data_IF_651161881719
#
_entry.id   IF_651161881719
#
_cell.length_a   1.000
_cell.length_b   1.000
_cell.length_c   1.000
_cell.angle_alpha   90.00
_cell.angle_beta   90.00
_cell.angle_gamma   90.00
#
_symmetry.space_group_name_H-M   'P 1'
#
loop_
_entity.id
_entity.type
_entity.pdbx_description
1 polymer ?
#
# COMPACT_ATOMS: atom_id res chain seq x y z
N UNK A 1 -20.76 74.01 -84.66
CA UNK A 1 -19.09 73.38 -84.92
C UNK A 1 -19.18 71.85 -84.79
N UNK A 2 -18.93 70.93 -85.49
CA UNK A 2 -18.25 69.55 -84.82
C UNK A 2 -18.83 69.21 -83.58
N UNK A 3 -19.38 68.11 -83.46
CA UNK A 3 -18.97 66.90 -83.04
C UNK A 3 -17.94 65.92 -82.62
N UNK A 4 -17.88 65.23 -81.63
CA UNK A 4 -18.23 63.90 -81.48
C UNK A 4 -17.88 63.35 -80.28
N UNK A 5 -19.02 61.56 -80.17
CA UNK A 5 -19.11 61.15 -78.41
C UNK A 5 -18.24 60.04 -78.79
N UNK A 6 -18.25 59.66 -77.52
CA UNK A 6 -17.65 58.41 -76.97
C UNK A 6 -18.47 57.33 -76.35
N UNK A 7 -18.65 56.60 -76.24
CA UNK A 7 -19.38 55.40 -75.26
C UNK A 7 -19.29 55.47 -74.28
N UNK A 8 -19.75 55.44 -72.85
CA UNK A 8 -19.07 54.48 -72.28
C UNK A 8 -19.57 52.98 -72.21
N UNK A 9 -18.70 52.00 -71.77
CA UNK A 9 -19.11 50.83 -72.02
C UNK A 9 -19.65 50.37 -70.36
N UNK A 10 -20.74 50.16 -70.32
CA UNK A 10 -21.57 49.88 -68.66
C UNK A 10 -20.87 48.28 -68.04
N UNK A 11 -20.19 48.15 -66.94
CA UNK A 11 -19.80 47.26 -66.05
C UNK A 11 -20.95 46.47 -66.01
N UNK A 12 -21.17 45.38 -66.49
CA UNK A 12 -22.46 44.52 -66.26
C UNK A 12 -23.01 43.99 -64.83
N UNK A 13 -24.21 44.07 -64.83
CA UNK A 13 -25.43 43.74 -63.33
C UNK A 13 -24.98 42.61 -62.63
N UNK A 14 -24.54 41.93 -63.15
CA UNK A 14 -24.23 40.32 -63.24
C UNK A 14 -23.24 40.39 -62.06
N UNK A 15 -22.09 40.50 -62.00
CA UNK A 15 -20.80 40.47 -60.99
C UNK A 15 -21.09 41.53 -59.84
N UNK A 16 -21.68 42.49 -59.92
CA UNK A 16 -21.76 42.79 -58.46
C UNK A 16 -23.23 42.60 -57.76
N UNK A 17 -24.11 41.92 -57.99
CA UNK A 17 -24.98 40.85 -57.32
C UNK A 17 -24.09 39.89 -57.07
N UNK A 18 -23.30 39.00 -57.42
CA UNK A 18 -22.92 37.70 -57.12
C UNK A 18 -21.86 37.76 -55.84
N UNK A 19 -20.81 39.07 -55.61
CA UNK A 19 -20.10 39.83 -54.71
C UNK A 19 -20.80 39.92 -53.67
N UNK A 20 -21.51 40.32 -53.78
CA UNK A 20 -22.65 41.15 -52.50
C UNK A 20 -23.58 39.50 -52.13
N UNK A 21 -23.87 39.20 -52.85
CA UNK A 21 -24.51 37.64 -52.43
C UNK A 21 -23.32 36.70 -51.52
N UNK A 22 -22.06 36.46 -52.19
CA UNK A 22 -21.01 35.87 -51.89
C UNK A 22 -20.66 36.49 -50.45
N UNK A 23 -20.68 37.73 -50.37
CA UNK A 23 -19.47 38.74 -48.77
C UNK A 23 -20.95 38.70 -47.81
N UNK A 24 -22.12 38.47 -48.43
CA UNK A 24 -23.60 38.25 -46.96
C UNK A 24 -23.27 36.81 -46.76
N UNK A 25 -23.61 36.04 -47.51
CA UNK A 25 -23.44 34.27 -47.25
C UNK A 25 -22.00 33.84 -46.49
N UNK A 26 -20.53 34.44 -47.33
CA UNK A 26 -19.29 34.31 -46.24
C UNK A 26 -19.77 34.86 -44.97
N UNK A 27 -20.39 35.93 -44.41
CA UNK A 27 -20.44 35.88 -43.62
C UNK A 27 -21.26 35.52 -42.72
N UNK A 28 -22.57 35.20 -42.85
CA UNK A 28 -23.82 34.14 -42.01
C UNK A 28 -22.94 32.71 -42.14
N UNK A 29 -21.97 32.54 -42.74
CA UNK A 29 -21.42 30.92 -42.25
C UNK A 29 -20.02 31.22 -41.83
N UNK A 30 -19.38 32.52 -41.24
CA UNK A 30 -18.10 32.66 -40.55
C UNK A 30 -19.17 32.96 -39.40
N UNK A 31 -20.19 33.82 -38.85
CA UNK A 31 -20.74 34.06 -37.86
C UNK A 31 -21.74 32.35 -37.14
N UNK A 32 -21.58 31.60 -38.31
CA UNK A 32 -22.61 30.41 -37.74
C UNK A 32 -21.19 29.63 -36.91
N UNK A 33 -19.99 29.81 -37.68
CA UNK A 33 -18.96 28.76 -37.10
C UNK A 33 -19.11 29.42 -35.62
N UNK A 34 -18.33 30.47 -35.46
CA UNK A 34 -18.31 31.24 -34.51
C UNK A 34 -19.37 30.97 -33.28
N UNK A 35 -20.58 30.77 -33.76
CA UNK A 35 -20.91 30.47 -32.45
C UNK A 35 -21.41 28.86 -31.97
N UNK A 36 -21.67 28.10 -33.06
CA UNK A 36 -21.18 27.05 -32.60
C UNK A 36 -19.97 26.32 -32.07
N UNK A 37 -18.92 26.81 -32.14
CA UNK A 37 -17.68 27.10 -31.93
C UNK A 37 -17.28 27.53 -30.14
N UNK A 38 -18.55 28.60 -30.23
CA UNK A 38 -18.97 28.85 -28.79
C UNK A 38 -19.87 28.27 -27.98
N UNK A 39 -20.23 27.51 -28.59
CA UNK A 39 -21.86 26.01 -27.53
C UNK A 39 -20.86 25.04 -27.50
N UNK A 40 -19.75 24.67 -28.14
CA UNK A 40 -18.83 23.13 -27.56
C UNK A 40 -18.13 23.38 -26.05
N UNK A 41 -18.34 24.65 -25.46
CA UNK A 41 -17.11 25.17 -24.27
C UNK A 41 -18.54 25.11 -23.50
N UNK A 42 -19.00 23.94 -23.23
CA UNK A 42 -19.49 23.28 -22.05
C UNK A 42 -18.84 23.19 -20.88
N UNK A 43 -18.77 24.37 -19.88
CA UNK A 43 -17.90 23.53 -19.11
C UNK A 43 -17.71 22.48 -18.61
N UNK A 44 -16.48 22.02 -18.50
CA UNK A 44 -16.09 20.74 -17.94
C UNK A 44 -15.87 21.34 -16.13
N UNK A 45 -16.99 21.08 -15.97
CA UNK A 45 -16.89 20.70 -14.57
C UNK A 45 -16.21 19.98 -13.68
N UNK A 46 -15.26 19.99 -13.87
CA UNK A 46 -13.93 19.29 -12.49
C UNK A 46 -15.13 19.19 -11.40
N UNK A 47 -15.55 18.14 -11.29
CA UNK A 47 -16.15 17.79 -9.87
C UNK A 47 -14.92 17.60 -9.46
N UNK A 48 -14.70 18.65 -8.52
CA UNK A 48 -13.25 18.43 -7.53
C UNK A 48 -14.00 17.46 -6.39
N UNK A 49 -13.33 15.97 -6.68
CA UNK A 49 -14.10 14.75 -5.23
C UNK A 49 -14.04 15.89 -4.10
N UNK A 50 -14.92 15.95 -3.52
CA UNK A 50 -15.14 16.12 -2.00
C UNK A 50 -14.48 15.00 -1.73
N UNK A 51 -12.91 15.44 -0.48
CA UNK A 51 -12.37 14.31 0.03
C UNK A 51 -13.19 13.97 1.24
N UNK A 52 -13.98 13.34 0.59
CA UNK A 52 -14.40 12.17 1.93
C UNK A 52 -13.73 10.81 2.11
N UNK A 53 -13.77 10.93 3.36
CA UNK A 53 -12.88 9.91 4.01
C UNK A 53 -13.58 8.89 3.81
N UNK A 54 -13.22 7.58 3.17
CA UNK A 54 -14.25 6.31 2.94
C UNK A 54 -14.64 5.73 3.83
N UNK A 55 -15.87 5.03 3.37
CA UNK A 55 -16.81 4.49 4.54
C UNK A 55 -16.33 2.97 4.67
N UNK A 56 -16.50 2.88 5.99
CA UNK A 56 -16.00 0.92 6.47
C UNK A 56 -17.09 0.47 6.20
N UNK A 57 -17.42 -0.90 5.37
CA UNK A 57 -18.12 -1.94 5.70
C UNK A 57 -17.28 -3.44 5.79
N UNK A 58 -17.95 -4.33 7.51
CA UNK A 58 -16.69 -5.00 7.32
C UNK A 58 -18.46 -5.92 7.47
N UNK A 59 -18.24 -7.76 6.57
CA UNK A 59 -19.13 -8.61 6.02
C UNK A 59 -20.44 -7.93 6.08
N UNK A 60 -20.71 -6.77 5.35
CA UNK A 60 -21.68 -6.37 4.92
C UNK A 60 -22.47 -5.21 5.96
N UNK A 61 -21.68 -4.75 7.15
CA UNK A 61 -22.20 -4.12 8.58
C UNK A 61 -21.63 -2.67 7.68
N UNK A 62 -21.91 -1.65 8.53
CA UNK A 62 -21.33 -0.31 8.47
C UNK A 62 -20.75 -0.45 9.90
N UNK A 63 -19.60 -0.27 9.76
CA UNK A 63 -18.74 0.65 10.87
C UNK A 63 -19.17 2.28 11.07
N UNK A 64 -19.23 2.42 12.40
CA UNK A 64 -19.50 4.11 12.71
C UNK A 64 -18.11 4.59 13.01
N UNK A 65 -16.92 4.40 11.82
CA UNK A 65 -15.82 5.00 11.58
C UNK A 65 -15.63 5.35 10.06
N UNK A 66 -14.60 6.04 9.71
CA UNK A 66 -14.09 6.09 8.11
C UNK A 66 -12.45 6.10 8.06
N UNK A 67 -12.42 4.94 7.34
CA UNK A 67 -10.77 5.17 7.12
C UNK A 67 -10.44 6.53 6.30
N UNK A 68 -9.19 6.79 6.27
CA UNK A 68 -8.02 7.62 5.51
C UNK A 68 -7.03 7.58 4.81
N UNK A 69 -6.70 8.17 3.61
CA UNK A 69 -5.99 7.89 2.18
C UNK A 69 -4.72 8.90 2.05
N UNK A 70 -3.93 8.23 2.47
CA UNK A 70 -2.96 9.33 2.28
C UNK A 70 -1.73 8.55 1.11
N UNK A 71 -0.99 9.42 -0.17
CA UNK A 71 -0.57 8.95 -1.32
C UNK A 71 -1.12 7.42 -1.64
N UNK A 72 -2.20 7.40 -1.54
CA UNK A 72 -2.91 5.72 -1.90
C UNK A 72 -2.62 4.79 -1.25
N UNK A 73 -2.25 4.83 0.18
CA UNK A 73 -2.21 4.05 1.08
C UNK A 73 -3.65 3.91 1.83
N UNK A 74 -4.31 3.71 2.32
CA UNK A 74 -5.41 3.15 3.19
C UNK A 74 -5.48 2.75 4.01
N UNK A 75 -5.62 3.72 5.72
CA UNK A 75 -5.09 3.24 6.45
C UNK A 75 -6.75 3.37 7.40
N UNK A 76 -6.75 2.40 8.43
CA UNK A 76 -7.96 2.36 9.17
C UNK A 76 -8.10 2.31 10.56
N UNK A 77 -9.19 2.92 11.04
CA UNK A 77 -9.39 2.87 12.64
C UNK A 77 -8.72 1.47 13.45
N UNK A 78 -7.94 1.34 14.29
CA UNK A 78 -7.55 -0.05 14.92
C UNK A 78 -8.61 -0.31 15.65
N UNK A 79 -9.15 0.49 16.52
CA UNK A 79 -10.07 0.46 18.13
C UNK A 79 -11.42 -0.17 17.28
N UNK A 80 -11.94 1.13 16.08
CA UNK A 80 -13.31 0.80 15.54
C UNK A 80 -13.41 -0.90 14.99
N UNK A 81 -12.62 -0.86 14.08
CA UNK A 81 -11.97 -2.00 13.52
C UNK A 81 -11.79 -3.62 14.46
N UNK A 82 -11.24 -3.00 15.37
CA UNK A 82 -10.70 -4.57 16.05
C UNK A 82 -12.08 -4.81 17.29
N UNK A 83 -12.95 -3.77 17.68
CA UNK A 83 -14.26 -4.19 18.53
C UNK A 83 -14.98 -4.44 17.74
N UNK A 84 -15.75 -3.70 16.40
CA UNK A 84 -16.19 -4.51 15.37
C UNK A 84 -16.29 -6.49 15.36
N UNK A 85 -14.61 -6.26 15.32
CA UNK A 85 -14.13 -8.37 15.43
C UNK A 85 -14.23 -8.32 17.34
N UNK A 86 -14.96 -8.24 17.83
CA UNK A 86 -14.74 -8.60 19.14
C UNK A 86 -13.64 -8.69 19.93
N UNK A 87 -12.62 -7.82 19.53
CA UNK A 87 -11.22 -7.83 19.99
C UNK A 87 -11.53 -6.30 20.83
N UNK A 88 -10.70 -6.43 22.54
CA UNK A 88 -10.34 -5.40 23.39
C UNK A 88 -9.04 -4.93 22.96
N UNK A 89 -9.18 -3.47 23.03
CA UNK A 89 -8.24 -2.67 22.47
C UNK A 89 -8.11 -1.44 23.72
N UNK A 90 -6.67 -1.51 24.21
CA UNK A 90 -6.25 -1.20 25.21
C UNK A 90 -4.91 0.01 24.87
N UNK A 91 -5.13 1.06 25.33
CA UNK A 91 -3.61 1.70 25.48
C UNK A 91 -3.29 1.50 27.03
N UNK A 92 -1.67 1.39 26.95
CA UNK A 92 -0.86 1.55 27.74
C UNK A 92 -0.23 2.48 28.03
N UNK A 93 -0.05 3.63 28.88
CA UNK A 93 0.88 4.86 28.57
C UNK A 93 1.69 4.28 29.30
N UNK A 94 1.96 3.85 30.58
CA UNK A 94 2.96 3.61 30.94
C UNK A 94 4.38 2.88 29.97
N UNK A 95 4.05 1.79 29.05
CA UNK A 95 4.69 1.37 28.21
C UNK A 95 4.68 2.12 26.64
N UNK A 96 3.88 2.27 26.44
CA UNK A 96 3.40 3.31 25.26
C UNK A 96 3.05 2.49 24.34
N UNK A 97 1.94 1.03 24.20
CA UNK A 97 1.70 0.56 23.46
C UNK A 97 0.05 -0.10 23.76
N UNK A 98 -0.67 -0.51 22.52
CA UNK A 98 -1.58 -0.89 22.10
C UNK A 98 -1.55 -2.42 22.12
N UNK A 99 -2.42 -2.73 23.13
CA UNK A 99 -3.04 -4.39 23.30
C UNK A 99 -4.14 -4.08 22.49
N UNK A 100 -4.21 -5.38 21.60
CA UNK A 100 -5.09 -6.38 21.10
C UNK A 100 -5.31 -7.70 21.02
N UNK A 101 -6.86 -7.37 21.72
CA UNK A 101 -6.64 -8.89 22.69
C UNK A 101 -7.97 -9.60 22.66
N UNK A 102 -7.89 -10.84 22.34
CA UNK A 102 -8.96 -11.89 22.34
C UNK A 102 -8.77 -13.08 23.17
N UNK A 103 -9.64 -14.70 23.72
CA UNK A 103 -9.27 -15.27 23.84
C UNK A 103 -7.89 -16.71 23.21
N UNK A 104 -8.10 -16.36 22.31
CA UNK A 104 -6.82 -17.21 21.56
C UNK A 104 -5.96 -16.03 20.59
N UNK A 105 -6.14 -14.94 20.67
CA UNK A 105 -4.74 -13.75 19.75
C UNK A 105 -4.72 -12.27 20.55
N UNK A 106 -3.54 -12.79 20.83
CA UNK A 106 -3.01 -11.06 21.49
C UNK A 106 -1.69 -10.43 20.54
N UNK A 107 -1.48 -9.43 20.54
CA UNK A 107 -1.33 -8.47 19.71
C UNK A 107 -0.65 -7.06 20.02
N UNK A 108 0.22 -6.98 20.17
CA UNK A 108 0.45 -5.77 21.26
C UNK A 108 1.42 -5.28 19.97
N UNK A 109 1.40 -3.91 19.68
CA UNK A 109 1.36 -2.78 19.19
C UNK A 109 2.56 -1.29 20.03
N UNK A 110 3.98 -1.37 19.86
CA UNK A 110 4.94 -0.49 20.14
C UNK A 110 4.85 0.89 18.67
N UNK A 111 3.93 1.87 19.32
CA UNK A 111 4.03 2.89 18.32
C UNK A 111 5.51 3.68 18.08
N UNK A 112 6.41 3.41 19.12
CA UNK A 112 7.56 4.05 19.66
C UNK A 112 9.18 3.29 18.57
N UNK A 113 8.59 2.44 18.82
CA UNK A 113 9.70 1.38 17.98
C UNK A 113 9.59 0.75 16.55
N UNK A 114 7.64 1.19 16.31
CA UNK A 114 7.19 0.77 15.32
C UNK A 114 7.61 -0.88 14.97
N UNK A 115 6.92 -1.93 16.35
CA UNK A 115 6.86 -3.15 16.06
C UNK A 115 5.61 -3.45 16.96
N UNK A 116 5.52 -4.81 16.09
CA UNK A 116 4.53 -5.02 16.41
C UNK A 116 4.48 -6.49 16.87
N UNK A 117 4.28 -7.35 18.10
CA UNK A 117 4.02 -8.97 18.79
C UNK A 117 2.71 -9.45 18.63
N UNK A 118 3.05 -10.57 17.75
CA UNK A 118 1.55 -11.28 17.59
C UNK A 118 1.85 -12.64 17.92
N UNK A 119 1.36 -13.26 18.29
CA UNK A 119 1.72 -14.91 18.72
C UNK A 119 2.64 -15.13 18.58
N UNK A 120 4.03 -14.70 19.49
CA UNK A 120 5.28 -14.87 19.61
C UNK A 120 6.45 -14.22 18.66
N UNK A 121 5.21 -13.99 17.34
CA UNK A 121 6.22 -13.60 16.18
C UNK A 121 6.54 -11.79 16.56
N UNK A 122 7.52 -11.47 16.46
CA UNK A 122 7.95 -9.84 16.06
C UNK A 122 8.28 -9.35 15.28
N UNK A 123 7.45 -8.11 14.82
CA UNK A 123 8.57 -7.60 12.85
C UNK A 123 8.35 -6.31 13.33
N UNK A 124 8.70 -5.50 12.45
CA UNK A 124 8.87 -4.37 12.16
C UNK A 124 7.34 -3.92 11.49
N UNK A 125 6.53 -2.77 11.72
CA UNK A 125 5.25 -2.85 11.32
C UNK A 125 6.01 -1.40 10.17
N UNK A 126 5.28 -1.24 9.04
CA UNK A 126 4.87 -0.15 8.23
C UNK A 126 4.52 1.21 8.89
N UNK A 127 4.13 2.27 8.17
CA UNK A 127 3.36 3.55 8.53
C UNK A 127 2.10 3.46 9.44
N UNK A 128 2.06 4.22 10.46
CA UNK A 128 0.79 4.74 11.09
C UNK A 128 0.19 5.93 10.63
N UNK A 129 -0.62 6.50 11.26
CA UNK A 129 -0.98 8.16 11.81
C UNK A 129 -2.15 7.79 13.00
N UNK A 130 -1.68 8.76 13.43
CA UNK A 130 -2.35 9.02 14.77
C UNK A 130 -3.93 10.28 13.85
N UNK A 131 -4.76 9.93 14.17
CA UNK A 131 -5.96 10.92 13.48
C UNK A 131 -7.05 11.14 14.88
N UNK A 132 -7.45 12.29 15.30
CA UNK A 132 -7.71 12.55 16.56
C UNK A 132 -7.61 11.53 18.03
N UNK A 133 -6.75 11.88 17.99
CA UNK A 133 -5.74 10.93 18.99
C UNK A 133 -6.18 8.84 19.22
N UNK A 134 -6.42 8.55 17.44
CA UNK A 134 -7.15 7.63 17.29
C UNK A 134 -6.04 6.93 16.34
N UNK A 135 -4.93 5.84 16.42
CA UNK A 135 -4.85 5.49 16.10
C UNK A 135 -4.80 4.02 14.88
N UNK A 136 -4.33 4.88 13.31
CA UNK A 136 -4.98 4.17 11.89
C UNK A 136 -3.82 3.47 11.60
N UNK A 137 -4.22 2.10 11.35
CA UNK A 137 -2.95 1.25 10.55
C UNK A 137 -3.29 1.02 9.12
N UNK A 138 -2.25 1.19 8.32
CA UNK A 138 -2.54 0.25 7.01
C UNK A 138 -2.97 -1.05 6.95
N UNK A 139 -3.57 -1.40 5.63
CA UNK A 139 -4.43 -2.75 5.61
C UNK A 139 -3.73 -3.63 5.95
N UNK A 140 -2.97 -4.23 5.38
CA UNK A 140 -1.86 -5.20 6.09
C UNK A 140 -1.62 -5.64 7.04
N UNK A 141 -1.68 -4.57 8.38
CA UNK A 141 -2.41 -5.18 10.18
C UNK A 141 -3.22 -6.00 9.86
N UNK A 142 -4.47 -5.38 9.29
CA UNK A 142 -5.58 -6.00 9.79
C UNK A 142 -5.54 -7.50 9.01
N UNK A 143 -5.30 -7.69 7.47
CA UNK A 143 -4.90 -8.74 6.98
C UNK A 143 -4.23 -10.20 7.84
N UNK A 144 -3.03 -9.12 7.96
CA UNK A 144 -2.14 -10.22 8.85
C UNK A 144 -2.40 -10.28 10.13
N UNK A 145 -2.28 -9.84 11.18
CA UNK A 145 -3.23 -9.90 12.40
C UNK A 145 -4.55 -10.21 12.76
N UNK A 146 -5.17 -9.78 11.67
CA UNK A 146 -7.07 -9.87 12.35
C UNK A 146 -7.94 -10.86 11.35
N UNK A 147 -7.01 -11.14 10.49
CA UNK A 147 -7.79 -12.48 9.72
C UNK A 147 -8.87 -11.58 8.85
N UNK A 148 -8.18 -10.46 7.74
CA UNK A 148 -9.11 -9.55 7.03
C UNK A 148 -8.87 -9.69 5.52
N UNK A 149 -9.80 -9.74 4.79
CA UNK A 149 -9.37 -9.28 3.32
C UNK A 149 -9.68 -7.95 3.08
N UNK A 150 -8.74 -6.97 2.79
CA UNK A 150 -9.30 -5.65 2.62
C UNK A 150 -9.76 -5.48 0.93
N UNK A 151 -10.68 -4.80 0.52
CA UNK A 151 -10.74 -4.36 -1.04
C UNK A 151 -11.33 -2.68 -0.73
N UNK A 152 -10.85 -2.36 -1.80
CA UNK A 152 -11.39 -0.43 -2.46
C UNK A 152 -12.51 -0.78 -3.50
N UNK A 153 -13.35 0.25 -2.65
CA UNK A 153 -14.53 0.29 -3.53
C UNK A 153 -14.64 1.63 -4.04
N UNK A 154 -13.42 1.93 -5.07
CA UNK A 154 -13.43 3.53 -5.31
C UNK A 154 -14.33 4.26 -5.85
N UNK A 155 -15.55 3.67 -6.51
CA UNK A 155 -16.15 4.26 -7.12
C UNK A 155 -17.42 4.97 -6.05
N UNK A 156 -17.44 4.01 -4.87
CA UNK A 156 -18.56 4.38 -4.37
C UNK A 156 -18.19 4.85 -3.05
N UNK A 157 -16.40 4.72 -2.87
CA UNK A 157 -15.76 5.09 -1.66
C UNK A 157 -15.83 3.92 -0.48
N UNK A 158 -15.69 3.19 -0.36
CA UNK A 158 -16.35 2.25 0.35
C UNK A 158 -14.47 0.78 0.55
N UNK A 159 -14.70 1.21 1.92
CA UNK A 159 -13.65 -0.28 2.11
C UNK A 159 -14.21 -0.91 2.36
N UNK A 160 -14.40 -2.20 1.88
CA UNK A 160 -14.85 -3.68 2.24
C UNK A 160 -13.92 -4.53 2.82
N UNK A 161 -14.21 -4.58 4.22
CA UNK A 161 -13.74 -5.61 5.34
C UNK A 161 -14.33 -6.99 5.51
N UNK A 162 -13.63 -7.68 4.79
CA UNK A 162 -14.36 -9.35 5.01
C UNK A 162 -13.23 -10.33 5.83
N UNK A 163 -13.76 -10.70 6.95
CA UNK A 163 -13.61 -12.06 7.87
C UNK A 163 -13.47 -12.90 7.07
N UNK A 164 -11.73 -13.57 7.02
CA UNK A 164 -11.34 -14.81 6.80
C UNK A 164 -11.38 -15.95 6.93
N UNK A 165 -11.54 -17.10 6.48
CA UNK A 165 -11.75 -18.19 7.07
C UNK A 165 -10.15 -19.37 6.47
N UNK A 166 -9.29 -19.05 7.79
CA UNK A 166 -8.24 -19.42 7.42
C UNK A 166 -7.76 -20.96 7.67
N UNK A 167 -6.56 -21.28 6.99
CA UNK A 167 -6.46 -22.94 6.27
C UNK A 167 -6.28 -23.51 8.36
N UNK A 168 -6.92 -25.00 8.52
CA UNK A 168 -6.63 -25.69 9.69
C UNK A 168 -5.50 -25.70 10.02
N UNK A 169 -4.47 -25.23 9.89
CA UNK A 169 -2.84 -25.96 10.43
C UNK A 169 -2.88 -24.15 11.48
N UNK A 170 -1.64 -25.01 12.42
CA UNK A 170 -1.31 -24.41 13.08
C UNK A 170 -0.24 -23.41 12.89
N UNK A 171 0.57 -22.58 13.17
CA UNK A 171 1.69 -21.94 12.95
C UNK A 171 2.66 -21.50 14.18
N UNK A 172 3.81 -22.11 14.19
CA UNK A 172 4.57 -21.10 15.22
C UNK A 172 5.56 -20.20 14.68
N UNK A 173 6.42 -19.65 15.82
CA UNK A 173 7.47 -18.60 15.41
C UNK A 173 8.50 -19.43 16.01
N UNK A 174 9.25 -20.43 14.93
CA UNK A 174 10.68 -20.17 15.51
C UNK A 174 11.62 -19.41 15.67
N UNK A 175 12.57 -19.13 16.91
CA UNK A 175 13.12 -18.12 17.10
C UNK A 175 14.52 -18.42 17.36
N UNK A 176 16.07 -17.71 17.11
CA UNK A 176 17.14 -17.80 17.25
C UNK A 176 17.79 -16.21 17.32
N UNK A 177 18.24 -16.28 18.54
CA UNK A 177 19.53 -14.98 18.53
C UNK A 177 20.61 -15.29 18.91
N UNK A 178 21.60 -14.92 18.60
CA UNK A 178 22.69 -14.49 18.75
C UNK A 178 23.54 -13.84 19.35
N UNK A 179 24.75 -12.85 19.61
CA UNK A 179 25.51 -11.83 19.85
C UNK A 179 27.02 -12.03 20.20
N UNK A 180 27.72 -11.68 19.48
CA UNK A 180 29.31 -12.02 19.56
C UNK A 180 29.80 -9.98 19.14
N UNK A 181 31.16 -9.91 19.55
CA UNK A 181 31.40 -8.84 19.00
C UNK A 181 31.56 -8.22 17.92
N UNK A 182 31.16 -9.39 16.81
CA UNK A 182 31.74 -9.05 15.38
C UNK A 182 30.48 -9.31 14.56
N UNK A 183 29.66 -9.97 15.53
CA UNK A 183 28.36 -10.46 14.44
C UNK A 183 26.81 -9.90 15.67
N UNK A 184 25.46 -9.84 15.33
CA UNK A 184 24.30 -10.05 15.74
C UNK A 184 23.55 -10.61 15.14
N UNK A 185 22.88 -11.55 15.56
CA UNK A 185 21.85 -12.62 14.58
C UNK A 185 20.39 -13.07 15.87
N UNK A 186 19.74 -12.25 14.61
CA UNK A 186 18.20 -12.57 14.81
C UNK A 186 17.43 -13.57 13.88
N UNK A 187 16.64 -14.87 14.14
CA UNK A 187 16.28 -15.48 12.98
C UNK A 187 15.00 -15.36 13.82
N UNK A 188 14.06 -15.39 12.77
CA UNK A 188 12.26 -15.99 13.18
C UNK A 188 11.90 -16.23 11.90
N UNK A 189 11.38 -17.45 12.37
CA UNK A 189 10.59 -18.55 10.94
C UNK A 189 9.75 -19.20 11.28
N UNK A 190 8.78 -19.37 10.33
CA UNK A 190 7.47 -20.30 10.45
C UNK A 190 7.80 -21.81 10.97
N UNK A 191 6.89 -22.47 11.69
CA UNK A 191 6.60 -23.97 11.27
C UNK A 191 5.22 -24.23 11.71
N UNK A 192 4.96 -24.55 10.58
CA UNK A 192 3.78 -25.51 10.42
C UNK A 192 3.29 -26.88 11.03
N UNK A 193 2.17 -26.76 11.49
CA UNK A 193 1.77 -27.91 12.41
C UNK A 193 0.18 -28.34 11.81
N UNK A 194 -0.31 -29.34 12.08
CA UNK A 194 -1.89 -30.04 11.76
C UNK A 194 -2.13 -30.14 10.07
N UNK A 195 -1.27 -30.05 9.48
CA UNK A 195 -1.82 -30.62 7.90
C UNK A 195 -1.67 -32.31 7.87
N UNK A 196 -2.68 -32.37 7.51
CA UNK A 196 -3.39 -34.01 6.94
C UNK A 196 -1.96 -34.44 6.11
N UNK A 197 -1.12 -34.15 5.00
CA UNK A 197 -0.08 -34.84 4.60
C UNK A 197 1.41 -34.18 5.61
N UNK A 198 1.59 -35.05 6.24
CA UNK A 198 2.78 -35.06 6.84
C UNK A 198 4.49 -34.75 6.08
N UNK A 199 4.27 -35.95 5.12
CA UNK A 199 5.31 -35.49 4.30
C UNK A 199 5.13 -33.86 3.79
N UNK A 200 4.43 -33.67 2.94
CA UNK A 200 4.51 -32.38 2.63
C UNK A 200 4.58 -31.25 3.95
N UNK A 201 3.94 -31.58 4.79
CA UNK A 201 4.27 -30.24 6.16
C UNK A 201 5.94 -30.69 6.47
N UNK A 202 6.47 -32.00 6.97
CA UNK A 202 7.94 -31.78 6.97
C UNK A 202 8.91 -31.21 6.05
N UNK A 203 8.06 -31.32 4.40
CA UNK A 203 9.22 -30.35 3.33
C UNK A 203 9.17 -28.94 3.62
N UNK A 204 7.89 -28.37 4.06
CA UNK A 204 7.54 -27.40 3.77
C UNK A 204 8.40 -26.64 5.07
N UNK A 205 8.37 -26.98 6.45
CA UNK A 205 8.75 -27.08 7.28
C UNK A 205 10.44 -26.89 7.44
N UNK A 206 10.78 -27.77 6.69
CA UNK A 206 12.16 -28.00 6.16
C UNK A 206 12.55 -27.08 4.92
N UNK A 207 12.13 -26.38 4.19
CA UNK A 207 12.27 -25.34 3.19
C UNK A 207 12.45 -23.72 4.49
N UNK A 208 11.46 -23.63 5.44
CA UNK A 208 11.53 -22.42 6.66
C UNK A 208 12.69 -22.90 6.90
N UNK A 209 13.49 -23.71 7.67
CA UNK A 209 14.51 -23.45 8.48
C UNK A 209 15.84 -23.74 7.33
N UNK A 210 16.13 -24.18 6.56
CA UNK A 210 16.45 -24.46 5.28
C UNK A 210 16.93 -22.34 5.44
N UNK A 211 16.27 -21.92 4.86
CA UNK A 211 16.23 -20.37 4.51
C UNK A 211 16.57 -19.54 5.35
N UNK A 212 16.32 -19.75 7.21
CA UNK A 212 16.96 -19.21 8.13
C UNK A 212 18.28 -19.82 8.27
N UNK A 213 18.57 -20.91 8.09
CA UNK A 213 20.08 -21.70 7.85
C UNK A 213 21.16 -20.42 6.56
N UNK A 214 20.63 -20.25 5.58
CA UNK A 214 21.20 -19.90 4.57
C UNK A 214 21.94 -17.83 4.89
N UNK A 215 20.53 -17.75 5.07
CA UNK A 215 20.83 -16.18 6.06
C UNK A 215 21.87 -16.14 7.17
N UNK A 216 21.67 -16.68 8.16
CA UNK A 216 22.51 -17.07 9.11
C UNK A 216 24.61 -17.51 8.51
N UNK A 217 24.28 -18.49 7.87
CA UNK A 217 25.75 -18.69 7.15
C UNK A 217 26.25 -17.87 6.04
N UNK A 218 25.15 -17.24 5.71
CA UNK A 218 25.81 -15.45 5.13
C UNK A 218 26.13 -14.86 5.71
N UNK A 219 25.35 -14.50 6.90
CA UNK A 219 26.10 -13.60 7.86
C UNK A 219 27.25 -13.82 8.67
N UNK A 220 27.18 -15.00 9.20
CA UNK A 220 28.85 -15.54 9.29
C UNK A 220 30.16 -15.56 8.39
N UNK A 221 29.89 -15.64 7.15
CA UNK A 221 30.85 -15.76 6.09
C UNK A 221 31.12 -13.65 6.57
N UNK A 222 30.24 -13.00 5.88
CA UNK A 222 30.40 -11.41 6.30
C UNK A 222 31.19 -10.81 7.54
N UNK A 223 30.83 -11.97 8.64
CA UNK A 223 31.52 -11.85 9.92
C UNK A 223 32.89 -12.11 9.68
N UNK A 224 33.25 -13.13 9.41
CA UNK A 224 34.88 -13.58 8.71
C UNK A 224 35.55 -12.71 7.97
N UNK A 225 34.98 -12.40 7.06
CA UNK A 225 35.47 -11.05 5.97
C UNK A 225 35.97 -9.65 6.84
N UNK A 226 34.66 -9.17 7.64
CA UNK A 226 35.17 -8.04 8.28
C UNK A 226 36.29 -8.30 9.22
N UNK A 227 36.42 -9.50 9.96
CA UNK A 227 37.35 -9.40 11.22
C UNK A 227 38.45 -9.65 9.93
N UNK A 228 39.09 -10.22 8.86
CA UNK A 228 40.02 -10.31 8.25
C UNK A 228 40.45 -8.70 8.02
N UNK A 229 39.39 -7.87 7.25
CA UNK A 229 39.53 -6.31 7.15
C UNK A 229 40.19 -5.93 8.25
N UNK A 230 39.73 -5.81 9.58
CA UNK A 230 39.68 -5.23 10.53
C UNK A 230 41.64 -5.39 11.04
N UNK A 231 41.80 -6.99 10.72
CA UNK A 231 43.31 -7.44 10.98
C UNK A 231 43.69 -6.58 9.80
N UNK A 232 43.83 -5.99 8.67
CA UNK A 232 44.57 -5.64 7.69
C UNK A 232 44.50 -3.83 8.01
N UNK A 233 44.03 -3.74 8.98
CA UNK A 233 44.12 -2.30 9.05
C UNK A 233 42.93 -0.85 9.03
N UNK A 234 41.71 -2.14 8.68
CA UNK A 234 40.16 -0.99 8.33
C UNK A 234 39.69 -0.52 9.40
N UNK A 235 39.40 0.39 10.15
CA UNK A 235 38.98 1.06 11.44
C UNK A 235 37.51 -0.08 11.62
N UNK A 236 37.07 -0.48 10.78
CA UNK A 236 35.92 -0.69 11.31
C UNK A 236 34.22 0.23 10.91
N UNK A 237 33.05 -0.41 11.11
CA UNK A 237 31.88 0.13 10.58
C UNK A 237 31.97 0.51 12.68
N UNK A 238 31.35 1.77 13.17
CA UNK A 238 30.57 1.58 14.52
C UNK A 238 29.95 0.39 14.67
N UNK A 239 28.87 -0.18 13.85
CA UNK A 239 28.17 -0.92 14.37
C UNK A 239 28.49 -2.63 13.60
N UNK A 240 28.49 -3.80 14.78
CA UNK A 240 28.91 -5.23 14.39
C UNK A 240 27.88 -5.70 12.97
N UNK A 241 28.49 -6.61 12.31
CA UNK A 241 27.37 -7.02 11.15
C UNK A 241 26.15 -7.53 11.77
N UNK A 242 25.24 -7.89 11.10
CA UNK A 242 24.12 -7.80 11.54
C UNK A 242 23.34 -8.88 10.27
N UNK A 243 22.71 -10.08 10.94
CA UNK A 243 21.68 -11.04 10.09
C UNK A 243 20.53 -10.42 10.94
N UNK A 244 19.48 -9.83 10.17
CA UNK A 244 17.71 -10.21 10.76
C UNK A 244 17.27 -10.84 9.86
N UNK A 245 16.82 -11.86 10.07
CA UNK A 245 15.71 -12.83 9.18
C UNK A 245 14.84 -13.05 9.74
N UNK A 246 13.46 -12.74 9.18
CA UNK A 246 12.00 -12.73 9.70
C UNK A 246 11.23 -12.96 8.36
N UNK A 247 9.92 -13.48 8.76
CA UNK A 247 9.16 -13.64 8.20
C UNK A 247 7.29 -12.77 8.02
N UNK A 248 6.89 -13.00 7.18
CA UNK A 248 4.76 -12.02 6.73
C UNK A 248 5.12 -13.08 6.38
N UNK A 249 2.83 -13.65 7.02
CA UNK A 249 2.06 -14.62 6.61
C UNK A 249 1.51 -13.88 5.67
N UNK A 250 1.23 -13.76 4.15
CA UNK A 250 0.54 -12.97 3.75
C UNK A 250 -0.61 -13.61 2.84
N UNK A 251 -1.06 -14.54 3.02
CA UNK A 251 -2.08 -15.50 3.22
C UNK A 251 -2.13 -17.00 3.49
N UNK A 252 -3.59 -17.50 3.77
CA UNK A 252 -3.60 -18.95 4.49
C UNK A 252 -4.61 -18.91 4.48
N UNK A 253 -5.88 -19.25 3.30
CA UNK A 253 -6.48 -19.62 2.61
C UNK A 253 -6.93 -20.52 1.87
N UNK A 254 -8.07 -21.04 1.62
CA UNK A 254 -8.16 -22.05 0.44
C UNK A 254 -6.92 -22.81 -0.05
N UNK A 255 -6.50 -23.59 0.75
CA UNK A 255 -5.37 -24.72 0.62
C UNK A 255 -3.97 -24.00 0.51
N UNK A 256 -3.87 -22.48 0.36
CA UNK A 256 -2.68 -21.99 -0.15
C UNK A 256 -1.85 -20.80 0.94
N UNK A 257 -0.93 -21.21 1.26
CA UNK A 257 0.06 -20.53 2.13
C UNK A 257 0.65 -18.88 1.62
N UNK A 258 1.01 -18.32 1.62
CA UNK A 258 1.84 -17.60 1.21
C UNK A 258 2.83 -16.88 2.13
N UNK A 259 3.99 -17.13 2.26
CA UNK A 259 4.69 -16.57 3.36
C UNK A 259 5.83 -15.76 2.38
N UNK A 260 6.27 -14.50 3.36
CA UNK A 260 7.33 -13.88 2.69
C UNK A 260 8.30 -13.74 3.52
N UNK A 261 9.86 -14.03 3.43
CA UNK A 261 10.76 -13.66 4.09
C UNK A 261 11.43 -12.35 4.36
N UNK A 262 11.84 -11.84 5.06
CA UNK A 262 13.03 -10.98 4.75
C UNK A 262 14.05 -11.27 5.12
N UNK A 263 15.19 -10.87 4.58
CA UNK A 263 16.41 -11.31 4.75
C UNK A 263 17.53 -10.27 4.48
N UNK A 264 17.93 -10.14 6.22
CA UNK A 264 18.57 -8.11 5.99
C UNK A 264 19.98 -8.52 6.54
N UNK A 265 20.82 -8.00 5.91
CA UNK A 265 22.50 -8.61 5.81
C UNK A 265 23.04 -7.26 6.03
N UNK A 266 23.72 -7.43 7.35
CA UNK A 266 24.83 -5.77 7.62
C UNK A 266 25.95 -6.21 7.50
N UNK A 267 26.85 -5.89 6.97
CA UNK A 267 27.90 -6.31 6.33
C UNK A 267 29.51 -5.02 6.92
N UNK A 268 28.66 -3.70 6.91
CA UNK A 268 29.61 -3.02 7.57
C UNK A 268 29.50 -2.00 6.31
N UNK A 269 29.36 -0.58 6.20
CA UNK A 269 29.42 0.51 5.68
C UNK A 269 27.74 1.34 5.90
N UNK A 270 27.58 2.38 4.89
CA UNK A 270 27.05 3.54 4.60
C UNK A 270 25.57 2.81 4.44
#
# INVERSE_FOLDING_TARGET
MYKISWKASIATPQLYQLERSFNVIMKKVFWAGVIITLMLSVCASAFAATDSQPAIMLDGTNIEAVASVDKGNVYLPLRAVGEALGYEVQWSENDSTISVSRPEKDVIIDLINYKVTANDHAYYMGDYTIIEDRAHLGTDFFSENLGLRVGWDRENGIIHLESVHENAISIKTIKEASETDIIKTTLQYPQIDDLDDKTVQDRINAIFSQKAEEARNEGLKNADEMEKAMASGYTGSPNKCETYFDYRLKYNQNGLLSVVFMDYQYSGGA
#
